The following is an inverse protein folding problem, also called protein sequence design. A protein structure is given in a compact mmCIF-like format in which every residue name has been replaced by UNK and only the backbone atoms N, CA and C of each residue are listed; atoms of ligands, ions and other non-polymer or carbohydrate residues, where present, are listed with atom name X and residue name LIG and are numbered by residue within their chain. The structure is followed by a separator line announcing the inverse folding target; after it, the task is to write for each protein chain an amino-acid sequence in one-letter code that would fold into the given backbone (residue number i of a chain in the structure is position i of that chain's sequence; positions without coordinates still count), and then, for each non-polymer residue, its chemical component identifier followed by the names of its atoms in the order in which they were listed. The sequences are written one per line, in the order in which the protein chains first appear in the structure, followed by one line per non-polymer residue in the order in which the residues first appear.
data_IF_010347527329
#
_entry.id   IF_010347527329
#
_cell.length_a   1.000
_cell.length_b   1.000
_cell.length_c   1.000
_cell.angle_alpha   90.00
_cell.angle_beta   90.00
_cell.angle_gamma   90.00
#
_symmetry.space_group_name_H-M   'P 1'
#
loop_
_entity.id
_entity.type
_entity.pdbx_description
1 polymer ?
#
# COMPACT_ATOMS: atom_id res chain seq x y z
N UNK A 1 25.55 -3.01 6.90
CA UNK A 1 24.00 -3.47 7.70
C UNK A 1 23.50 -4.29 7.38
N UNK A 2 22.59 -5.31 7.71
CA UNK A 2 20.89 -6.05 7.50
C UNK A 2 20.43 -5.69 6.57
N UNK A 3 20.31 -6.46 5.62
CA UNK A 3 19.19 -6.19 4.14
C UNK A 3 17.59 -5.74 4.89
N UNK A 4 17.48 -6.44 5.98
CA UNK A 4 16.05 -6.47 6.33
C UNK A 4 15.95 -5.32 7.97
N UNK A 5 15.13 -4.37 7.51
CA UNK A 5 14.42 -3.40 8.92
C UNK A 5 14.47 -4.62 9.84
N UNK A 6 15.23 -3.95 10.99
CA UNK A 6 14.74 -4.72 12.40
C UNK A 6 13.84 -4.20 12.63
N UNK A 7 12.51 -3.02 12.27
CA UNK A 7 11.40 -3.43 12.34
C UNK A 7 10.01 -4.37 11.13
N UNK A 8 10.06 -5.46 11.42
CA UNK A 8 9.16 -5.95 10.48
C UNK A 8 10.22 -6.92 9.62
N UNK A 9 11.00 -6.66 9.26
CA UNK A 9 12.51 -7.31 8.20
C UNK A 9 12.24 -6.89 6.70
N UNK A 10 11.56 -6.04 6.74
CA UNK A 10 11.36 -5.13 5.53
C UNK A 10 12.59 -4.62 4.55
N UNK A 11 12.99 -4.83 3.10
CA UNK A 11 14.42 -5.01 2.88
C UNK A 11 15.02 -3.33 2.41
N UNK A 12 15.84 -3.49 2.98
CA UNK A 12 16.63 -2.28 3.18
C UNK A 12 17.51 -2.07 2.13
N UNK A 13 17.53 -2.94 1.03
CA UNK A 13 18.62 -2.80 -0.31
C UNK A 13 18.25 -1.57 -0.99
N UNK A 14 16.35 -0.89 -0.62
CA UNK A 14 16.91 0.71 -1.13
C UNK A 14 16.64 1.59 -0.04
N UNK A 15 17.74 1.24 0.46
CA UNK A 15 17.45 2.45 1.56
C UNK A 15 17.86 3.94 1.08
N UNK A 16 17.34 4.97 1.52
CA UNK A 16 18.06 6.35 1.36
C UNK A 16 19.40 6.39 2.42
N UNK A 17 20.02 6.63 1.82
CA UNK A 17 21.08 6.95 2.70
C UNK A 17 21.31 8.75 2.86
N UNK A 18 21.07 9.39 3.95
CA UNK A 18 21.14 10.55 4.77
C UNK A 18 22.05 10.66 5.31
N UNK A 19 22.85 11.46 4.99
CA UNK A 19 24.48 12.23 5.74
C UNK A 19 24.11 13.08 6.78
N UNK A 20 24.59 13.36 8.03
CA UNK A 20 24.45 13.71 9.54
C UNK A 20 25.69 14.44 9.48
N UNK A 21 25.88 15.76 10.71
CA UNK A 21 27.24 15.95 10.91
C UNK A 21 27.77 14.63 12.17
N UNK A 22 26.59 14.03 12.70
CA UNK A 22 27.42 12.84 13.21
C UNK A 22 27.49 11.60 12.70
N UNK A 23 27.36 11.56 11.89
CA UNK A 23 27.52 10.42 11.04
C UNK A 23 26.23 10.12 9.42
N UNK A 24 26.91 8.93 8.49
CA UNK A 24 25.43 8.55 7.71
C UNK A 24 24.77 7.54 8.25
N UNK A 25 23.52 7.79 7.94
CA UNK A 25 21.99 7.06 8.34
C UNK A 25 21.56 6.24 7.44
N UNK A 26 21.24 5.44 7.40
CA UNK A 26 20.26 4.84 6.09
C UNK A 26 18.52 4.95 6.43
N UNK A 27 18.01 4.87 5.95
CA UNK A 27 16.64 5.28 5.94
C UNK A 27 15.77 4.61 5.23
N UNK A 28 15.03 3.61 6.01
CA UNK A 28 14.20 2.12 5.73
C UNK A 28 13.06 3.04 4.59
N UNK A 29 13.20 1.96 3.65
CA UNK A 29 12.57 2.92 2.54
C UNK A 29 10.67 2.43 2.42
N UNK A 30 10.52 1.61 3.40
CA UNK A 30 9.32 1.24 3.42
C UNK A 30 8.61 1.88 4.60
N UNK A 31 9.27 2.20 5.88
CA UNK A 31 8.70 2.24 6.91
C UNK A 31 9.56 3.92 7.53
N UNK A 32 10.93 4.42 7.24
CA UNK A 32 11.37 5.57 7.75
C UNK A 32 12.11 5.65 8.91
N UNK A 33 12.65 4.69 9.25
CA UNK A 33 12.87 4.42 10.26
C UNK A 33 14.57 4.53 9.92
N UNK A 34 15.40 5.13 10.80
CA UNK A 34 16.49 5.74 10.60
C UNK A 34 17.26 4.52 11.18
N UNK A 35 18.54 4.09 10.79
CA UNK A 35 19.69 3.61 11.09
C UNK A 35 20.73 4.01 11.00
N UNK A 36 21.60 4.51 11.74
CA UNK A 36 23.30 4.98 12.01
C UNK A 36 23.82 3.96 11.68
N UNK A 37 24.62 4.30 9.97
CA UNK A 37 24.98 2.81 9.66
C UNK A 37 26.27 2.43 10.31
N UNK A 38 27.39 3.36 11.13
CA UNK A 38 28.50 2.52 12.03
C UNK A 38 27.56 1.65 13.14
N UNK A 39 26.89 2.23 13.85
CA UNK A 39 26.38 1.90 15.33
C UNK A 39 24.61 0.97 14.82
N UNK A 40 24.22 0.91 13.84
CA UNK A 40 22.76 0.70 13.38
C UNK A 40 21.97 1.21 14.78
N UNK A 41 21.87 1.96 15.28
CA UNK A 41 21.13 2.48 16.18
C UNK A 41 20.03 3.97 15.24
N UNK A 42 18.77 3.16 15.79
CA UNK A 42 18.04 4.30 15.29
C UNK A 42 17.04 5.38 16.14
N UNK A 43 16.63 6.68 16.40
CA UNK A 43 16.12 7.39 17.54
C UNK A 43 15.09 7.13 17.77
N UNK A 44 14.51 6.07 16.97
CA UNK A 44 13.21 5.03 17.41
C UNK A 44 13.80 4.20 18.37
N UNK A 45 14.99 4.09 19.00
CA UNK A 45 14.95 3.06 19.89
C UNK A 45 15.53 1.58 19.49
N UNK A 46 15.23 1.07 18.28
CA UNK A 46 15.47 0.59 17.10
C UNK A 46 17.08 -0.02 17.53
N UNK A 47 17.43 -1.08 17.08
CA UNK A 47 19.07 -1.52 16.40
C UNK A 47 18.85 -2.44 14.93
N UNK A 48 19.78 -1.91 14.03
CA UNK A 48 20.27 -3.13 12.97
C UNK A 48 21.33 -3.21 12.99
N UNK A 49 21.54 -4.79 12.75
CA UNK A 49 23.38 -5.25 12.79
C UNK A 49 24.24 -4.51 11.91
N UNK A 50 25.60 -4.37 12.30
CA UNK A 50 26.20 -3.29 11.24
C UNK A 50 27.72 -3.80 11.38
N UNK A 51 27.88 -4.09 10.16
CA UNK A 51 29.36 -5.04 10.23
C UNK A 51 30.47 -3.73 9.70
N UNK A 52 31.48 -3.59 10.03
CA UNK A 52 32.54 -2.87 9.46
C UNK A 52 33.15 -3.40 7.79
N UNK A 53 33.09 -3.11 7.04
CA UNK A 53 33.33 -3.34 5.41
C UNK A 53 34.69 -2.13 5.27
N UNK A 54 35.61 -2.54 4.64
CA UNK A 54 36.74 -2.19 3.93
C UNK A 54 36.88 -2.68 2.70
N UNK A 55 37.12 -1.81 1.50
CA UNK A 55 37.50 -2.14 0.46
C UNK A 55 38.95 -1.44 0.24
N UNK A 56 39.74 -2.60 -0.08
CA UNK A 56 40.73 -2.64 -0.50
C UNK A 56 41.43 -3.28 -2.12
N UNK A 57 42.06 -2.22 -2.58
CA UNK A 57 42.55 -2.57 -3.71
C UNK A 57 44.20 -3.49 -3.87
N UNK A 58 43.92 -4.54 -4.78
CA UNK A 58 44.86 -5.48 -4.74
C UNK A 58 46.11 -5.11 -5.47
N UNK A 59 47.27 -6.04 -5.38
CA UNK A 59 48.29 -5.75 -6.30
C UNK A 59 47.89 -5.50 -8.30
N UNK A 60 46.68 -6.27 -8.37
CA UNK A 60 46.56 -6.19 -9.84
C UNK A 60 45.87 -4.77 -10.22
N UNK A 61 45.32 -4.29 -8.84
CA UNK A 61 44.77 -3.12 -9.52
C UNK A 61 42.61 -3.25 -9.01
N UNK A 62 42.50 -4.66 -8.16
CA UNK A 62 41.07 -4.71 -8.33
C UNK A 62 40.78 -4.75 -6.81
N UNK A 63 39.72 -4.05 -6.74
CA UNK A 63 38.73 -3.95 -5.80
C UNK A 63 38.41 -4.76 -4.81
N UNK A 64 38.87 -5.19 -3.68
CA UNK A 64 38.44 -6.76 -2.79
C UNK A 64 37.62 -5.82 -1.59
N UNK A 65 36.48 -6.58 -1.49
CA UNK A 65 35.47 -6.03 -0.06
C UNK A 65 35.80 -6.96 0.75
N UNK A 66 36.31 -6.33 2.20
CA UNK A 66 36.42 -7.50 3.11
C UNK A 66 35.25 -6.74 3.89
N UNK A 67 34.63 -7.30 4.54
CA UNK A 67 33.79 -7.24 5.72
C UNK A 67 34.73 -7.87 7.28
N UNK A 68 34.00 -7.19 8.63
CA UNK A 68 34.21 -7.69 9.85
C UNK A 68 33.91 -9.48 9.78
N UNK A 69 34.11 -10.00 10.45
CA UNK A 69 33.00 -11.67 10.63
C UNK A 69 32.44 -10.89 11.70
N UNK A 70 31.10 -11.72 12.12
CA UNK A 70 30.63 -11.35 13.39
C UNK A 70 31.28 -11.69 14.30
N UNK A 71 30.85 -11.42 15.64
CA UNK A 71 31.63 -11.38 16.84
C UNK A 71 31.16 -13.16 17.29
N UNK A 72 30.31 -13.77 17.25
CA UNK A 72 29.13 -14.81 17.45
C UNK A 72 29.39 -15.81 16.24
N UNK A 73 30.58 -16.40 16.39
CA UNK A 73 30.91 -18.04 15.86
C UNK A 73 32.09 -18.03 14.83
N UNK A 74 32.77 -19.16 14.27
CA UNK A 74 33.34 -19.43 13.42
C UNK A 74 32.59 -20.06 12.14
N UNK A 75 32.59 -19.78 11.25
CA UNK A 75 32.17 -20.30 9.87
C UNK A 75 31.45 -20.08 8.84
N UNK A 76 31.55 -18.62 9.46
CA UNK A 76 30.87 -17.84 7.94
C UNK A 76 31.06 -17.55 6.39
N UNK A 77 30.24 -17.92 5.56
CA UNK A 77 30.48 -18.11 3.95
C UNK A 77 29.65 -16.92 3.37
N UNK A 78 30.24 -16.23 2.26
CA UNK A 78 29.68 -15.18 1.77
C UNK A 78 29.29 -16.17 1.08
N UNK A 79 27.46 -16.09 0.67
CA UNK A 79 26.48 -16.68 -0.15
C UNK A 79 26.17 -16.23 -1.55
N UNK A 80 26.01 -14.76 -1.26
CA UNK A 80 25.53 -13.67 -2.42
C UNK A 80 26.25 -12.51 -2.45
N UNK A 81 26.57 -12.10 -3.37
CA UNK A 81 27.16 -10.48 -3.85
C UNK A 81 26.55 -9.75 -4.89
N UNK A 82 25.49 -9.00 -4.63
CA UNK A 82 24.74 -8.51 -5.55
C UNK A 82 24.81 -6.68 -5.58
N UNK A 83 25.50 -6.02 -7.20
CA UNK A 83 25.05 -4.66 -7.02
C UNK A 83 23.70 -3.96 -6.71
N UNK A 84 23.66 -3.15 -5.91
CA UNK A 84 22.60 -2.00 -5.67
C UNK A 84 22.24 -1.24 -6.86
N UNK A 85 21.18 -1.31 -7.87
CA UNK A 85 20.51 -0.27 -8.64
C UNK A 85 20.44 1.21 -8.49
N UNK A 86 20.79 1.84 -8.69
CA UNK A 86 21.38 3.49 -8.92
C UNK A 86 19.43 4.26 -9.10
N UNK A 87 18.71 3.15 -9.80
CA UNK A 87 17.56 3.77 -11.06
C UNK A 87 16.50 3.72 -9.87
N UNK A 88 15.80 4.38 -9.74
CA UNK A 88 14.00 4.80 -9.81
C UNK A 88 14.09 6.22 -9.13
N UNK A 89 14.31 6.91 -10.26
CA UNK A 89 13.12 8.23 -10.37
C UNK A 89 13.04 8.50 -11.65
N UNK A 90 12.11 7.86 -12.48
CA UNK A 90 11.64 8.11 -13.55
C UNK A 90 10.65 6.78 -14.10
N UNK A 91 9.42 7.09 -14.21
CA UNK A 91 9.34 6.05 -15.62
C UNK A 91 9.20 5.85 -16.76
N UNK A 92 9.48 4.77 -17.62
CA UNK A 92 9.80 4.72 -18.79
C UNK A 92 8.90 5.80 -20.11
N UNK A 93 9.70 6.48 -21.08
CA UNK A 93 9.40 7.35 -22.00
C UNK A 93 7.58 6.40 -22.82
N UNK A 94 6.92 7.42 -22.57
CA UNK A 94 5.46 7.11 -23.60
C UNK A 94 6.00 6.76 -25.14
N UNK A 95 5.49 5.81 -25.52
CA UNK A 95 5.57 5.36 -26.61
C UNK A 95 5.16 6.49 -27.60
N UNK A 96 5.45 6.88 -28.49
CA UNK A 96 4.41 7.88 -29.48
C UNK A 96 3.89 7.02 -30.41
N UNK A 97 2.60 7.32 -30.26
CA UNK A 97 1.08 7.04 -31.34
C UNK A 97 1.38 7.57 -32.32
N UNK A 98 1.51 6.92 -33.93
CA UNK A 98 1.53 7.06 -35.53
C UNK A 98 0.29 8.22 -35.24
N UNK A 99 0.80 9.30 -36.25
CA UNK A 99 -0.31 10.25 -36.48
C UNK A 99 -1.00 9.85 -37.69
N UNK A 100 -2.16 9.85 -37.60
CA UNK A 100 -3.48 9.48 -38.35
C UNK A 100 -4.04 11.20 -38.81
N UNK A 101 -4.08 11.34 -39.84
CA UNK A 101 -4.49 12.57 -40.70
C UNK A 101 -5.81 13.58 -40.19
N UNK A 102 -5.63 14.41 -39.77
CA UNK A 102 -6.97 15.37 -39.59
C UNK A 102 -7.74 15.65 -40.87
N UNK A 103 -8.82 15.20 -41.05
CA UNK A 103 -9.68 15.57 -41.89
C UNK A 103 -11.07 16.79 -40.90
N UNK A 104 -10.63 18.17 -41.84
CA UNK A 104 -10.98 19.37 -41.18
C UNK A 104 -12.94 19.09 -41.14
N UNK A 105 -13.55 20.08 -39.86
CA UNK A 105 -14.84 20.34 -39.57
C UNK A 105 -15.64 20.07 -38.85
N UNK A 106 -15.46 19.92 -37.50
CA UNK A 106 -16.15 20.18 -36.43
C UNK A 106 -16.20 21.27 -35.61
N UNK A 107 -16.51 22.31 -35.15
CA UNK A 107 -16.27 23.32 -34.29
C UNK A 107 -16.45 22.24 -32.84
N UNK A 108 -15.25 22.15 -31.91
CA UNK A 108 -15.08 21.25 -31.08
C UNK A 108 -15.69 22.05 -29.68
N UNK A 109 -16.99 22.16 -28.89
CA UNK A 109 -16.95 22.11 -27.74
C UNK A 109 -15.96 22.02 -26.66
N UNK A 110 -15.38 23.11 -25.63
CA UNK A 110 -14.57 22.41 -24.55
C UNK A 110 -14.82 21.30 -24.06
N UNK A 111 -13.58 20.13 -24.30
CA UNK A 111 -13.62 18.81 -24.08
C UNK A 111 -12.78 19.14 -22.45
N UNK A 112 -13.14 18.26 -21.68
CA UNK A 112 -12.72 18.09 -20.12
C UNK A 112 -11.49 17.71 -20.04
N UNK A 113 -10.67 17.73 -21.10
CA UNK A 113 -9.22 17.03 -21.61
C UNK A 113 -8.02 18.05 -21.17
N UNK A 114 -8.02 19.44 -20.91
CA UNK A 114 -7.49 20.59 -20.68
C UNK A 114 -6.98 21.16 -19.13
N UNK A 115 -7.35 20.60 -18.25
CA UNK A 115 -7.28 20.96 -16.93
C UNK A 115 -5.61 20.49 -16.59
N UNK A 116 -4.90 21.47 -16.23
CA UNK A 116 -3.42 20.98 -15.84
C UNK A 116 -3.64 20.59 -14.50
N UNK A 117 -2.51 19.57 -14.35
CA UNK A 117 -2.47 18.81 -13.30
C UNK A 117 -2.25 19.75 -11.90
N UNK A 118 -1.29 21.01 -12.05
CA UNK A 118 -1.60 21.75 -10.63
C UNK A 118 -2.38 23.01 -11.08
N UNK A 119 -3.34 23.41 -10.83
CA UNK A 119 -4.42 24.30 -10.75
C UNK A 119 -4.02 25.63 -11.02
N UNK A 120 -4.22 26.71 -12.51
CA UNK A 120 -3.93 27.44 -12.03
C UNK A 120 -4.12 28.74 -11.01
N UNK A 121 -5.50 28.48 -10.62
CA UNK A 121 -5.90 29.31 -9.79
C UNK A 121 -5.82 28.53 -8.45
N UNK A 122 -5.29 29.32 -7.17
CA UNK A 122 -5.03 28.76 -6.03
C UNK A 122 -4.81 27.49 -6.00
N UNK A 123 -3.13 27.59 -6.23
CA UNK A 123 -2.75 25.77 -6.25
C UNK A 123 -2.51 25.13 -4.52
N UNK A 124 -2.30 23.82 -4.58
CA UNK A 124 -2.82 23.38 -3.32
C UNK A 124 -0.98 23.98 -2.65
N UNK A 125 -1.00 24.20 -1.59
CA UNK A 125 0.48 24.11 -1.25
C UNK A 125 0.13 23.49 0.38
N UNK A 126 -0.35 22.70 0.74
CA UNK A 126 -0.46 21.49 1.52
C UNK A 126 -0.94 20.24 1.18
N UNK A 127 -0.41 18.99 2.18
CA UNK A 127 -1.09 17.85 1.60
C UNK A 127 -3.21 17.66 1.26
N UNK A 128 -3.35 18.08 3.05
CA UNK A 128 -4.70 18.54 2.91
C UNK A 128 -5.23 18.96 1.44
N UNK A 129 -5.05 20.47 1.53
CA UNK A 129 -5.49 21.08 0.07
C UNK A 129 -5.12 20.09 -1.29
N UNK A 130 -4.35 19.32 -1.24
CA UNK A 130 -3.89 18.65 -2.35
C UNK A 130 -5.33 17.12 -2.68
N UNK A 131 -5.26 16.45 -1.56
CA UNK A 131 -6.31 15.56 -1.15
C UNK A 131 -7.67 16.11 -1.65
N UNK A 132 -7.67 16.91 -0.98
CA UNK A 132 -8.87 17.50 -1.49
C UNK A 132 -9.54 17.75 -3.07
N UNK A 133 -8.24 18.46 -3.50
CA UNK A 133 -8.02 18.75 -4.73
C UNK A 133 -8.69 17.63 -5.50
N UNK A 134 -7.48 16.67 -5.65
CA UNK A 134 -7.75 14.97 -5.78
C UNK A 134 -9.15 14.34 -5.73
N UNK A 135 -10.23 14.48 -5.16
CA UNK A 135 -10.99 13.89 -4.68
C UNK A 135 -12.51 14.55 -5.07
N UNK A 136 -12.32 15.94 -5.50
CA UNK A 136 -12.97 16.55 -6.43
C UNK A 136 -12.74 16.57 -7.91
N UNK A 137 -11.47 15.86 -8.47
CA UNK A 137 -11.45 15.63 -9.66
C UNK A 137 -11.79 14.60 -10.40
N UNK A 138 -12.57 14.70 -11.16
CA UNK A 138 -13.69 13.40 -11.76
C UNK A 138 -13.19 13.14 -12.81
N UNK A 139 -12.19 13.15 -13.31
CA UNK A 139 -11.56 12.84 -14.69
C UNK A 139 -10.55 11.75 -13.71
N UNK A 140 -10.47 10.40 -14.15
CA UNK A 140 -9.33 9.14 -13.95
C UNK A 140 -8.16 9.69 -13.92
N UNK A 141 -8.06 9.77 -15.10
CA UNK A 141 -6.78 10.53 -15.71
C UNK A 141 -5.71 11.24 -14.53
N UNK A 142 -6.41 12.06 -15.27
CA UNK A 142 -6.11 13.86 -14.41
C UNK A 142 -5.93 13.46 -12.64
N UNK A 143 -6.57 12.51 -11.87
CA UNK A 143 -6.48 12.06 -10.66
C UNK A 143 -5.33 11.18 -10.49
N UNK A 144 -5.13 10.27 -11.26
CA UNK A 144 -3.96 9.82 -11.29
C UNK A 144 -2.37 10.75 -11.14
N UNK A 145 -2.61 11.68 -12.52
CA UNK A 145 -1.34 12.44 -12.58
C UNK A 145 -1.46 13.65 -10.74
N UNK A 146 -2.52 14.13 -10.59
CA UNK A 146 -2.71 14.81 -9.56
C UNK A 146 -1.77 13.81 -8.35
N UNK A 147 -2.45 12.85 -8.13
CA UNK A 147 -1.74 11.76 -6.67
C UNK A 147 -0.26 11.79 -7.33
N UNK A 148 0.12 11.39 -7.86
CA UNK A 148 1.69 11.34 -8.48
C UNK A 148 2.44 12.62 -8.42
N UNK A 149 2.09 13.48 -8.86
CA UNK A 149 2.58 15.05 -8.12
C UNK A 149 2.69 15.20 -7.00
N UNK A 150 1.05 15.46 -6.45
CA UNK A 150 0.97 15.41 -4.66
C UNK A 150 2.28 14.51 -4.24
N UNK A 151 2.41 13.22 -4.02
CA UNK A 151 3.22 12.40 -3.52
C UNK A 151 4.76 13.39 -3.82
N UNK A 152 5.40 13.01 -5.16
CA UNK A 152 6.42 13.90 -5.26
C UNK A 152 6.37 15.02 -4.46
N UNK A 153 5.76 15.81 -4.86
CA UNK A 153 6.16 17.03 -3.92
C UNK A 153 5.50 17.13 -2.03
N UNK A 154 5.29 16.23 -1.55
CA UNK A 154 4.92 15.43 -0.33
C UNK A 154 6.46 14.57 -0.17
N UNK A 155 7.17 14.05 -0.24
CA UNK A 155 8.10 13.05 -0.54
C UNK A 155 9.37 14.44 -0.76
N UNK A 156 9.66 14.68 -1.33
CA UNK A 156 10.70 16.13 -1.66
C UNK A 156 10.72 17.30 -0.81
N UNK A 157 9.79 17.23 0.10
CA UNK A 157 9.82 18.59 1.21
C UNK A 157 9.26 19.90 0.62
N UNK A 158 8.98 19.82 -0.79
CA UNK A 158 8.09 20.55 -1.68
C UNK A 158 6.91 21.55 -1.17
N UNK A 159 6.34 20.45 -0.31
CA UNK A 159 4.56 21.35 0.26
C UNK A 159 5.18 21.73 1.39
N UNK A 160 4.42 23.14 1.34
CA UNK A 160 4.50 24.14 2.98
C UNK A 160 4.08 23.43 3.69
N UNK A 161 3.40 22.02 3.88
CA UNK A 161 3.35 21.25 5.14
C UNK A 161 2.07 20.52 4.70
N UNK A 162 1.69 19.46 6.03
CA UNK A 162 0.83 18.48 5.27
C UNK A 162 -0.52 19.29 5.70
N UNK A 163 -0.33 19.80 6.44
CA UNK A 163 -1.94 20.91 6.80
C UNK A 163 -3.00 20.17 7.22
N UNK A 164 -3.11 19.55 8.09
CA UNK A 164 -3.91 19.08 9.53
C UNK A 164 -3.82 19.63 10.27
N UNK A 165 -2.71 20.12 10.60
CA UNK A 165 -3.77 21.17 11.89
C UNK A 165 -3.86 22.33 11.85
N UNK A 166 -4.34 22.75 10.76
CA UNK A 166 -4.36 24.28 10.26
C UNK A 166 -5.96 24.50 10.58
N UNK A 167 -6.33 25.72 11.40
CA UNK A 167 -8.18 25.97 11.59
C UNK A 167 -8.46 25.93 10.12
N UNK A 168 -8.19 26.53 9.03
CA UNK A 168 -8.85 26.19 7.76
C UNK A 168 -8.47 24.94 6.67
N UNK A 169 -8.37 23.40 7.73
CA UNK A 169 -8.40 22.77 6.97
C UNK A 169 -9.24 22.64 5.76
N UNK A 170 -8.89 22.31 4.39
CA UNK A 170 -9.94 21.98 3.60
C UNK A 170 -11.04 20.57 3.85
N UNK A 171 -12.43 20.95 3.77
CA UNK A 171 -13.17 20.03 3.95
C UNK A 171 -13.16 18.78 3.14
N UNK A 172 -13.01 17.38 2.59
CA UNK A 172 -13.15 16.73 1.73
C UNK A 172 -14.68 16.58 1.34
N UNK A 173 -15.06 16.17 0.06
CA UNK A 173 -15.96 16.16 -0.15
C UNK A 173 -17.10 14.66 0.45
N UNK A 174 -18.20 14.81 0.83
CA UNK A 174 -18.84 13.39 1.32
C UNK A 174 -18.58 12.15 0.28
N UNK A 175 -18.89 12.55 -1.03
CA UNK A 175 -18.50 11.66 -2.42
C UNK A 175 -17.56 12.27 -2.82
N UNK A 176 -16.39 11.70 -3.66
CA UNK A 176 -15.29 11.97 -4.62
C UNK A 176 -16.09 12.26 -6.16
N UNK A 177 -15.99 13.13 -6.70
CA UNK A 177 -16.00 13.19 -7.70
C UNK A 177 -15.97 12.37 -9.18
N UNK A 178 -16.93 12.14 -9.74
CA UNK A 178 -16.61 10.95 -10.87
C UNK A 178 -16.74 11.55 -12.11
N UNK A 179 -16.76 11.15 -13.23
CA UNK A 179 -17.18 11.72 -14.80
C UNK A 179 -18.40 11.18 -14.63
N UNK A 180 -19.01 12.61 -15.30
CA UNK A 180 -20.86 11.74 -15.93
C UNK A 180 -21.31 10.48 -16.60
N UNK A 181 -20.46 10.11 -17.28
CA UNK A 181 -20.25 8.69 -18.26
C UNK A 181 -20.44 7.60 -17.47
N UNK A 182 -18.92 8.05 -16.45
CA UNK A 182 -18.71 6.61 -15.50
C UNK A 182 -20.10 6.89 -14.54
N UNK A 183 -20.22 7.91 -13.56
CA UNK A 183 -21.81 7.88 -12.56
C UNK A 183 -23.21 7.37 -13.39
N UNK A 184 -23.45 7.66 -14.76
CA UNK A 184 -24.68 6.85 -15.15
C UNK A 184 -24.18 5.26 -15.32
N UNK A 185 -22.94 4.80 -14.75
CA UNK A 185 -22.98 3.06 -15.24
C UNK A 185 -22.99 3.13 -13.71
N UNK A 186 -22.46 3.31 -12.54
CA UNK A 186 -23.14 3.08 -11.51
C UNK A 186 -24.13 2.07 -10.96
N UNK A 187 -24.03 0.83 -10.59
CA UNK A 187 -25.29 0.13 -10.25
C UNK A 187 -25.23 -0.55 -8.71
N UNK A 188 -26.37 -1.11 -8.72
CA UNK A 188 -26.39 -1.92 -6.93
C UNK A 188 -25.25 -2.87 -7.45
N UNK A 189 -24.75 -3.14 -6.27
CA UNK A 189 -23.69 -4.72 -6.16
C UNK A 189 -24.86 -5.56 -6.75
N UNK A 190 -25.62 -6.35 -6.11
CA UNK A 190 -26.44 -7.26 -6.79
C UNK A 190 -26.85 -7.36 -7.92
N UNK A 191 -27.40 -5.81 -9.06
CA UNK A 191 -27.34 -5.85 -10.40
C UNK A 191 -25.68 -6.23 -11.12
N UNK A 192 -24.90 -6.41 -10.92
CA UNK A 192 -23.55 -6.63 -11.72
C UNK A 192 -23.82 -8.43 -12.03
N UNK A 193 -23.78 -8.63 -13.21
CA UNK A 193 -24.25 -10.04 -13.63
C UNK A 193 -22.80 -10.92 -13.48
N UNK A 194 -22.64 -12.23 -13.50
CA UNK A 194 -21.15 -12.49 -13.96
C UNK A 194 -20.37 -12.31 -14.87
N UNK A 195 -19.03 -11.96 -14.59
CA UNK A 195 -18.66 -11.17 -15.42
C UNK A 195 -17.53 -12.50 -15.62
N UNK A 196 -17.63 -12.79 -16.80
CA UNK A 196 -17.35 -13.76 -17.87
C UNK A 196 -15.66 -14.15 -18.54
N UNK A 197 -16.13 -12.70 -19.32
CA UNK A 197 -14.79 -12.52 -20.11
C UNK A 197 -13.73 -11.64 -19.18
N UNK A 198 -12.28 -11.76 -19.77
CA UNK A 198 -10.96 -10.72 -19.39
C UNK A 198 -11.14 -9.22 -19.22
N UNK A 199 -11.95 -8.88 -20.35
CA UNK A 199 -12.39 -7.44 -20.28
C UNK A 199 -12.93 -6.66 -19.00
N UNK A 200 -13.98 -7.26 -18.83
CA UNK A 200 -15.00 -7.09 -17.75
C UNK A 200 -14.12 -7.20 -16.09
N UNK A 201 -13.44 -8.68 -16.57
CA UNK A 201 -12.85 -8.19 -14.69
C UNK A 201 -11.82 -7.59 -14.72
N UNK A 202 -10.88 -6.83 -16.18
CA UNK A 202 -10.01 -5.59 -15.60
C UNK A 202 -10.51 -4.50 -15.46
N UNK A 203 -11.96 -4.25 -15.97
CA UNK A 203 -12.12 -3.18 -15.93
C UNK A 203 -12.88 -3.13 -14.38
N UNK A 204 -13.54 -3.67 -13.93
CA UNK A 204 -13.84 -4.25 -12.70
C UNK A 204 -12.68 -4.10 -11.48
N UNK A 205 -11.56 -4.21 -12.26
CA UNK A 205 -10.15 -4.27 -10.92
C UNK A 205 -9.76 -2.75 -10.86
N UNK A 206 -10.09 -2.35 -12.32
CA UNK A 206 -9.56 -1.30 -12.26
C UNK A 206 -10.69 -0.06 -11.49
N UNK A 207 -12.07 -0.18 -11.74
CA UNK A 207 -12.77 0.39 -10.45
C UNK A 207 -12.38 0.23 -9.25
N UNK A 208 -12.06 -0.75 -9.05
CA UNK A 208 -11.78 -1.08 -7.26
C UNK A 208 -10.56 -0.07 -7.24
N UNK A 209 -9.14 -0.14 -7.66
CA UNK A 209 -7.78 1.03 -7.67
C UNK A 209 -8.50 2.49 -7.76
N UNK A 210 -9.50 2.78 -8.37
CA UNK A 210 -9.89 3.97 -8.57
C UNK A 210 -10.75 4.19 -7.23
N UNK A 211 -11.36 3.20 -6.96
CA UNK A 211 -11.71 3.72 -5.30
C UNK A 211 -10.81 3.64 -4.49
N UNK A 212 -9.76 2.67 -4.02
CA UNK A 212 -8.26 2.86 -3.64
C UNK A 212 -7.64 4.32 -3.54
N UNK A 213 -7.57 4.57 -4.66
CA UNK A 213 -6.74 5.83 -4.78
C UNK A 213 -7.91 7.12 -4.06
N UNK A 214 -9.27 7.11 -3.89
CA UNK A 214 -10.15 8.03 -3.36
C UNK A 214 -10.24 7.93 -1.83
N UNK A 215 -10.36 6.27 -1.44
CA UNK A 215 -10.10 6.02 0.25
C UNK A 215 -8.70 6.39 0.51
N UNK A 216 -7.61 6.34 0.22
CA UNK A 216 -6.08 6.85 0.22
C UNK A 216 -6.34 8.26 0.95
N UNK A 217 -6.93 9.01 -0.21
CA UNK A 217 -6.80 10.69 0.26
C UNK A 217 -7.88 10.79 0.49
N UNK A 218 -8.97 10.18 0.93
CA UNK A 218 -10.32 10.72 2.12
C UNK A 218 -10.00 9.90 3.49
N UNK A 219 -9.26 9.29 3.99
CA UNK A 219 -8.87 8.66 5.50
C UNK A 219 -7.77 9.99 5.74
N UNK A 220 -6.65 10.51 4.52
CA UNK A 220 -6.00 11.76 5.54
C UNK A 220 -6.87 12.76 5.43
N UNK A 221 -7.56 13.33 4.72
CA UNK A 221 -8.36 14.60 4.07
C UNK A 221 -9.57 14.40 5.16
N UNK A 222 -10.20 13.49 6.11
CA UNK A 222 -11.00 13.04 6.42
C UNK A 222 -10.97 13.16 8.00
N UNK A 223 -9.98 12.75 8.29
CA UNK A 223 -9.38 12.12 9.78
C UNK A 223 -8.07 13.36 10.28
N UNK A 224 -7.67 13.37 9.13
CA UNK A 224 -6.26 14.70 9.56
C UNK A 224 -6.78 15.81 10.06
N UNK A 225 -7.63 16.54 10.02
CA UNK A 225 -7.85 17.60 10.85
C UNK A 225 -8.59 17.79 12.24
N UNK A 226 -9.72 16.05 12.37
CA UNK A 226 -9.80 15.68 13.76
C UNK A 226 -9.78 15.33 14.49
N UNK A 227 -8.59 14.35 14.22
CA UNK A 227 -7.39 13.10 15.03
C UNK A 227 -6.52 13.97 15.66
N UNK A 228 -6.10 14.16 17.08
CA UNK A 228 -5.13 14.65 17.76
C UNK A 228 -4.05 13.73 17.08
N UNK A 229 -2.84 14.19 17.20
CA UNK A 229 -1.58 13.90 17.40
C UNK A 229 -1.35 12.53 16.35
N UNK A 230 -2.15 12.82 14.98
CA UNK A 230 -1.57 11.75 13.59
C UNK A 230 -0.09 12.03 13.10
N UNK A 231 0.73 11.01 13.56
CA UNK A 231 2.51 11.38 12.82
C UNK A 231 2.44 11.52 11.49
N UNK A 232 3.53 12.25 10.91
CA UNK A 232 3.82 12.44 9.83
C UNK A 232 3.79 11.27 8.87
N UNK A 233 4.29 10.08 9.47
CA UNK A 233 4.34 8.70 8.91
C UNK A 233 2.94 8.04 8.85
N UNK A 234 1.80 8.59 9.56
CA UNK A 234 0.38 7.97 9.11
C UNK A 234 0.00 8.98 7.44
N UNK A 235 0.47 9.94 7.31
CA UNK A 235 0.44 10.37 5.84
C UNK A 235 1.45 10.25 4.69
N UNK A 236 2.72 9.44 4.72
CA UNK A 236 3.50 8.76 4.34
C UNK A 236 3.03 7.50 3.65
N UNK A 237 2.65 6.99 5.05
CA UNK A 237 1.77 5.38 4.01
C UNK A 237 0.71 5.46 3.20
N UNK A 238 -0.36 6.58 3.77
CA UNK A 238 -1.53 6.71 2.75
C UNK A 238 -1.07 7.46 1.53
N UNK A 239 -0.31 8.24 1.39
CA UNK A 239 0.37 8.70 0.25
C UNK A 239 1.49 7.73 -0.76
N UNK A 240 1.58 7.23 -0.32
CA UNK A 240 2.40 5.90 -0.79
C UNK A 240 1.47 4.76 -1.32
N UNK A 241 0.18 4.32 -0.92
CA UNK A 241 -0.77 3.44 -1.13
C UNK A 241 -1.38 4.23 -1.88
N UNK A 242 -1.88 5.55 -1.82
CA UNK A 242 -2.27 6.56 -3.17
C UNK A 242 -1.62 6.40 -4.39
N UNK A 243 -0.38 5.98 -4.24
CA UNK A 243 0.64 6.37 -5.21
C UNK A 243 0.30 4.64 -5.74
N UNK A 244 0.39 3.62 -5.28
CA UNK A 244 0.64 2.32 -5.16
C UNK A 244 -0.69 2.14 -6.58
N UNK A 245 -2.25 2.42 -5.81
CA UNK A 245 -3.46 2.37 -6.50
C UNK A 245 -3.72 3.20 -7.18
N UNK A 246 -2.69 4.31 -7.89
CA UNK A 246 -2.35 4.60 -9.39
C UNK A 246 -1.79 3.96 -10.36
N UNK A 247 -0.54 3.60 -9.52
CA UNK A 247 0.07 2.31 -10.81
C UNK A 247 -1.05 1.32 -10.78
N UNK A 248 -1.59 0.79 -10.14
CA UNK A 248 -2.53 -0.38 -10.23
C UNK A 248 -3.50 0.11 -11.39
N UNK A 249 -4.24 0.86 -10.93
CA UNK A 249 -5.61 1.63 -12.18
C UNK A 249 -4.89 1.99 -13.32
N UNK A 250 -3.45 2.13 -13.57
CA UNK A 250 -2.86 2.71 -14.94
C UNK A 250 -2.12 1.29 -15.61
N UNK A 251 -1.76 0.37 -14.94
CA UNK A 251 -1.72 -0.78 -15.40
C UNK A 251 -3.06 -1.65 -16.03
N UNK A 252 -3.68 -1.82 -14.85
CA UNK A 252 -4.87 -2.23 -15.41
C UNK A 252 -5.57 -1.52 -16.94
N UNK A 253 -6.15 -0.58 -16.41
CA UNK A 253 -6.26 0.11 -17.74
C UNK A 253 -5.95 0.36 -18.62
N UNK A 254 -4.39 0.03 -18.93
CA UNK A 254 -3.11 -0.23 -19.91
C UNK A 254 -3.74 -1.61 -20.48
N UNK A 255 -3.52 -2.46 -20.10
CA UNK A 255 -4.28 -3.70 -20.52
C UNK A 255 -5.35 -3.90 -20.96
N UNK A 256 -6.67 -3.28 -20.06
CA UNK A 256 -7.67 -3.09 -20.47
C UNK A 256 -8.02 -3.18 -21.92
N UNK A 257 -7.55 -1.54 -22.27
CA UNK A 257 -7.04 -1.17 -23.31
C UNK A 257 -6.88 -1.91 -24.69
N UNK A 258 -5.49 -2.40 -24.01
CA UNK A 258 -4.45 -3.51 -25.41
C UNK A 258 -5.24 -5.31 -25.70
N UNK A 259 -5.99 -5.39 -24.48
CA UNK A 259 -7.04 -6.73 -24.91
C UNK A 259 -8.30 -5.91 -25.08
N UNK A 260 -8.99 -5.12 -25.35
CA UNK A 260 -9.99 -4.65 -25.62
C UNK A 260 -10.42 -3.16 -26.00
N UNK A 261 -9.73 -2.82 -26.84
CA UNK A 261 -9.52 -1.01 -27.92
C UNK A 261 -10.99 -1.30 -27.14
N UNK A 262 -12.62 -1.51 -27.75
CA UNK A 262 -13.96 -1.67 -28.08
C UNK A 262 -14.60 -1.35 -26.69
N UNK A 263 -13.87 -1.22 -25.49
CA UNK A 263 -14.19 -1.18 -23.72
C UNK A 263 -13.09 -0.43 -23.32
N UNK A 264 -13.69 0.88 -23.30
CA UNK A 264 -13.22 1.73 -22.49
C UNK A 264 -13.25 1.88 -20.94
N UNK A 265 -12.27 2.27 -19.96
CA UNK A 265 -12.56 2.45 -18.43
C UNK A 265 -13.72 2.98 -18.20
N UNK A 266 -14.62 2.88 -17.43
CA UNK A 266 -15.92 3.34 -16.99
C UNK A 266 -17.38 3.19 -18.55
N UNK A 267 -17.16 2.42 -19.31
CA UNK A 267 -17.77 2.08 -20.39
C UNK A 267 -18.84 0.64 -19.78
N UNK A 268 -18.39 0.10 -18.78
CA UNK A 268 -19.65 -1.15 -18.28
C UNK A 268 -19.99 -0.79 -16.64
N UNK A 269 -21.23 -1.36 -16.53
CA UNK A 269 -21.48 -1.05 -15.09
C UNK A 269 -20.34 -1.59 -13.83
N UNK A 270 -20.28 -0.56 -13.30
CA UNK A 270 -19.92 -0.46 -11.87
C UNK A 270 -20.50 -0.68 -10.51
N UNK A 271 -20.01 -1.18 -9.66
CA UNK A 271 -20.72 -0.96 -7.93
C UNK A 271 -19.52 -0.34 -6.85
N UNK A 272 -20.33 0.81 -6.09
CA UNK A 272 -19.92 2.26 -5.37
C UNK A 272 -19.50 1.40 -3.76
N UNK A 273 -19.64 -0.39 -4.01
CA UNK A 273 -19.53 -0.66 -2.72
C UNK A 273 -18.87 -0.58 -1.74
N UNK A 274 -17.46 -0.28 -1.91
CA UNK A 274 -16.20 0.60 -1.27
C UNK A 274 -16.61 1.39 -0.40
N UNK A 275 -17.31 2.22 -1.60
CA UNK A 275 -17.70 3.59 -0.88
C UNK A 275 -18.56 4.05 -0.17
N UNK A 276 -19.60 3.30 -0.06
CA UNK A 276 -20.78 2.96 0.58
C UNK A 276 -20.39 2.48 2.29
N UNK A 277 -19.35 1.58 2.39
CA UNK A 277 -18.94 1.24 3.65
C UNK A 277 -17.57 2.44 3.73
N UNK A 278 -16.95 3.19 3.33
CA UNK A 278 -16.12 4.30 3.84
C UNK A 278 -17.55 5.59 3.91
N UNK A 279 -18.58 5.67 3.43
CA UNK A 279 -19.71 6.71 4.10
C UNK A 279 -20.46 6.27 5.43
N UNK A 280 -20.39 4.39 5.28
CA UNK A 280 -21.24 4.33 6.65
C UNK A 280 -19.96 4.43 8.25
N UNK A 281 -19.08 4.10 7.42
CA UNK A 281 -17.58 4.22 8.54
C UNK A 281 -16.85 5.79 8.49
N UNK A 282 -17.64 6.77 7.92
CA UNK A 282 -16.86 8.13 7.62
C UNK A 282 -16.76 9.13 9.20
N UNK A 283 -17.68 8.84 10.13
CA UNK A 283 -17.29 9.29 11.48
C UNK A 283 -16.39 8.49 12.78
N UNK A 284 -15.67 7.05 12.37
CA UNK A 284 -14.50 6.91 12.89
C UNK A 284 -13.26 6.61 12.23
N UNK A 285 -12.18 7.14 12.58
CA UNK A 285 -10.55 6.52 12.49
C UNK A 285 -10.86 4.46 12.35
N UNK A 286 -10.96 4.47 13.42
CA UNK A 286 -11.11 2.86 13.76
C UNK A 286 -12.00 2.00 12.92
N UNK A 287 -13.16 2.41 12.68
CA UNK A 287 -14.07 2.21 12.12
C UNK A 287 -13.55 2.33 10.70
N UNK A 288 -13.17 3.22 9.96
CA UNK A 288 -12.87 3.30 8.60
C UNK A 288 -11.47 2.42 8.33
N UNK A 289 -10.66 2.61 9.32
CA UNK A 289 -9.02 1.32 9.06
C UNK A 289 -9.39 -0.04 9.11
N UNK A 290 -10.79 -0.90 10.34
CA UNK A 290 -11.60 -1.35 10.47
C UNK A 290 -11.65 -2.21 8.87
N UNK A 291 -12.83 -2.01 8.61
CA UNK A 291 -13.65 -1.90 7.07
C UNK A 291 -13.05 -2.06 6.28
N UNK A 292 -12.40 -0.65 5.90
CA UNK A 292 -11.53 -0.17 4.63
C UNK A 292 -10.34 -1.40 4.48
N UNK A 293 -9.30 -1.01 5.77
CA UNK A 293 -7.70 -1.13 5.36
C UNK A 293 -7.70 -2.95 6.04
N UNK A 294 -8.58 -3.20 6.68
CA UNK A 294 -8.42 -4.51 7.54
C UNK A 294 -8.93 -5.75 6.68
N UNK A 295 -10.58 -4.94 6.23
CA UNK A 295 -11.39 -6.43 5.72
C UNK A 295 -11.99 -5.80 4.28
N UNK A 296 -11.66 -4.40 3.54
CA UNK A 296 -11.60 -4.61 1.97
C UNK A 296 -10.26 -5.04 1.62
N UNK A 297 -9.11 -4.09 1.78
CA UNK A 297 -7.78 -4.48 1.62
C UNK A 297 -7.12 -6.13 1.73
N UNK A 298 -7.47 -6.72 3.13
CA UNK A 298 -7.58 -8.03 3.08
C UNK A 298 -8.09 -8.73 2.23
N UNK A 299 -9.10 -7.97 1.56
CA UNK A 299 -10.04 -9.70 1.10
C UNK A 299 -9.29 -9.45 -0.45
N UNK A 300 -8.56 -8.31 -0.97
CA UNK A 300 -7.05 -8.53 -2.07
C UNK A 300 -6.17 -9.64 -1.88
N UNK A 301 -5.76 -9.82 -0.77
CA UNK A 301 -4.70 -10.71 -0.37
C UNK A 301 -5.49 -12.32 -0.16
N UNK A 302 -6.65 -12.40 -0.92
CA UNK A 302 -7.75 -13.63 -0.80
C UNK A 302 -7.83 -14.23 -2.03
N UNK A 303 -8.12 -13.28 -2.69
CA UNK A 303 -8.98 -13.21 -4.26
C UNK A 303 -7.77 -13.19 -5.06
N UNK A 304 -6.55 -12.10 -5.01
CA UNK A 304 -5.53 -12.30 -6.31
C UNK A 304 -5.05 -13.63 -6.77
N UNK A 305 -4.28 -14.20 -5.29
CA UNK A 305 -4.20 -15.70 -6.32
C UNK A 305 -4.73 -16.26 -7.34
N UNK A 306 -6.28 -16.69 -6.80
CA UNK A 306 -7.09 -17.39 -8.23
C UNK A 306 -7.57 -16.40 -8.65
N UNK A 307 -7.73 -15.50 -8.64
CA UNK A 307 -7.54 -14.21 -10.41
C UNK A 307 -6.50 -14.60 -10.92
N UNK A 308 -5.45 -14.43 -10.49
CA UNK A 308 -4.06 -14.47 -11.36
C UNK A 308 -3.72 -16.32 -11.97
N UNK A 309 -4.20 -17.36 -11.21
CA UNK A 309 -4.25 -18.56 -11.77
C UNK A 309 -5.50 -18.48 -13.05
N UNK A 310 -6.31 -18.05 -12.55
CA UNK A 310 -7.20 -17.93 -13.93
C UNK A 310 -6.80 -17.33 -15.02
N UNK A 311 -6.19 -16.07 -15.11
CA UNK A 311 -5.26 -15.73 -16.51
C UNK A 311 -4.50 -16.56 -16.57
N UNK A 312 -3.62 -17.06 -15.51
CA UNK A 312 -2.29 -17.91 -16.26
C UNK A 312 -3.04 -19.09 -17.32
N UNK A 313 -4.17 -19.93 -16.76
CA UNK A 313 -4.60 -21.05 -17.32
C UNK A 313 -5.26 -20.66 -18.54
N UNK A 314 -5.84 -19.12 -18.60
CA UNK A 314 -5.96 -18.94 -20.19
C UNK A 314 -4.82 -17.94 -21.17
N UNK A 315 -3.68 -18.63 -20.72
CA UNK A 315 -2.39 -17.95 -21.18
C UNK A 315 -2.21 -16.53 -21.33
N UNK A 316 -2.60 -15.99 -20.69
CA UNK A 316 -2.80 -14.23 -20.65
C UNK A 316 -1.57 -14.10 -19.63
N UNK A 317 -0.42 -14.10 -20.05
CA UNK A 317 0.87 -14.02 -19.44
C UNK A 317 1.09 -12.22 -19.06
N UNK A 318 0.73 -11.66 -19.90
CA UNK A 318 0.43 -10.28 -19.58
C UNK A 318 -0.04 -9.99 -18.55
N UNK A 319 -1.32 -10.01 -18.32
CA UNK A 319 -2.00 -10.00 -17.10
C UNK A 319 -2.05 -10.40 -15.91
N UNK A 320 -1.27 -12.11 -16.32
CA UNK A 320 -0.16 -12.41 -14.94
C UNK A 320 0.67 -11.60 -14.30
N UNK A 321 1.33 -11.10 -15.18
CA UNK A 321 2.51 -10.25 -14.77
C UNK A 321 1.92 -9.22 -13.86
N UNK A 322 0.60 -7.97 -14.37
CA UNK A 322 0.59 -7.43 -14.09
C UNK A 322 -0.60 -7.96 -12.47
N UNK A 323 -1.09 -8.42 -12.34
CA UNK A 323 -2.00 -8.73 -11.41
C UNK A 323 -0.73 -9.51 -10.26
N UNK A 324 0.56 -9.65 -10.41
CA UNK A 324 1.78 -10.49 -9.58
C UNK A 324 1.98 -9.12 -9.01
N UNK A 325 2.20 -7.98 -9.55
CA UNK A 325 2.64 -6.61 -9.42
C UNK A 325 1.73 -6.22 -7.97
N UNK A 326 0.32 -5.95 -8.15
CA UNK A 326 -0.69 -5.37 -7.55
C UNK A 326 -0.47 -6.75 -6.56
N UNK A 327 -0.32 -7.34 -6.57
CA UNK A 327 -0.70 -8.57 -5.16
C UNK A 327 0.41 -8.39 -4.13
N UNK A 328 1.88 -8.19 -4.89
CA UNK A 328 2.81 -7.93 -3.72
C UNK A 328 2.84 -6.68 -3.50
N UNK A 329 2.07 -5.89 -3.37
CA UNK A 329 2.09 -4.11 -2.96
C UNK A 329 0.92 -4.72 -2.10
N UNK A 330 -0.50 -5.14 -2.12
CA UNK A 330 -1.48 -5.35 -1.30
C UNK A 330 -0.74 -5.44 0.47
N UNK A 331 0.22 -6.95 0.43
CA UNK A 331 0.52 -7.04 1.85
C UNK A 331 0.68 -5.89 2.20
N UNK A 332 1.50 -4.58 1.90
CA UNK A 332 2.26 -3.62 2.47
C UNK A 332 0.72 -2.53 2.81
N UNK A 333 -0.06 -2.50 2.11
CA UNK A 333 -1.52 -1.72 2.65
C UNK A 333 -1.79 -2.36 3.63
N UNK A 334 -2.17 -3.74 3.21
CA UNK A 334 -2.98 -4.57 4.79
C UNK A 334 -2.11 -4.24 5.72
N UNK A 335 -0.47 -4.30 5.68
CA UNK A 335 0.25 -4.36 7.31
C UNK A 335 0.17 -2.22 7.73
N UNK A 336 -0.19 -1.53 6.92
CA UNK A 336 -0.21 -0.07 7.24
C UNK A 336 -1.40 0.20 7.54
N UNK A 337 -2.88 -0.72 7.00
CA UNK A 337 -3.99 -0.59 7.77
C UNK A 337 -4.10 -1.17 9.05
N UNK A 338 -3.35 -2.29 9.29
CA UNK A 338 -3.01 -3.21 10.38
C UNK A 338 -2.07 -2.03 11.72
N UNK A 339 -1.06 -1.44 11.04
CA UNK A 339 -0.30 -0.36 12.06
C UNK A 339 -1.21 0.89 13.08
N UNK A 340 -1.78 1.25 11.34
CA UNK A 340 -2.49 2.04 12.22
C UNK A 340 -3.49 2.12 12.91
N UNK A 341 -4.31 1.04 13.19
CA UNK A 341 -5.54 0.16 13.86
C UNK A 341 -5.18 0.17 14.99
N UNK A 342 -3.84 -0.76 15.23
CA UNK A 342 -3.32 -0.99 16.09
C UNK A 342 -2.95 0.06 17.35
N UNK A 343 -2.17 1.48 16.39
CA UNK A 343 -1.84 2.84 16.77
C UNK A 343 -3.02 3.14 17.46
N UNK A 344 -4.25 3.14 16.76
CA UNK A 344 -5.70 3.84 16.83
C UNK A 344 -5.58 3.27 18.97
N UNK A 345 -5.63 2.06 18.78
CA UNK A 345 -6.16 1.36 19.82
C UNK A 345 -5.19 1.95 20.97
N UNK A 346 -4.32 1.85 20.67
CA UNK A 346 -3.39 2.34 21.61
C UNK A 346 -3.30 3.75 22.22
N UNK A 347 -4.17 4.57 21.33
CA UNK A 347 -4.00 5.94 21.45
C UNK A 347 -5.50 6.50 22.75
N UNK A 348 -6.41 5.38 22.30
CA UNK A 348 -7.56 5.45 22.51
C UNK A 348 -7.21 4.92 24.02
N UNK A 349 -6.25 3.79 24.32
CA UNK A 349 -5.96 3.36 25.83
C UNK A 349 -5.20 4.33 26.57
N UNK A 350 -4.08 4.99 25.60
CA UNK A 350 -3.18 6.53 26.21
C UNK A 350 -4.27 7.77 27.25
N UNK A 351 -5.54 8.11 26.25
CA UNK A 351 -6.35 8.73 26.17
C UNK A 351 -6.98 8.20 27.51
N UNK A 352 -7.38 7.31 27.80
CA UNK A 352 -8.31 6.67 29.01
C UNK A 352 -7.39 6.90 30.19
N UNK A 353 -5.90 6.59 29.99
CA UNK A 353 -5.41 6.77 31.18
C UNK A 353 -5.09 8.21 31.93
N UNK A 354 -5.06 9.07 30.72
CA UNK A 354 -4.48 10.46 31.18
C UNK A 354 -6.06 11.38 31.60
N UNK A 355 -7.03 10.33 31.32
CA UNK A 355 -8.37 10.88 32.06
C UNK A 355 -8.78 10.20 33.48
N UNK A 356 -7.35 9.57 33.66
CA UNK A 356 -7.65 8.70 35.11
C UNK A 356 -8.74 7.08 34.87
N UNK A 357 -8.76 6.45 33.89
CA UNK A 357 -9.63 5.06 34.05
C UNK A 357 -8.35 3.90 33.24
N UNK A 358 -8.61 3.04 34.37
CA UNK A 358 -8.22 1.69 33.48
C UNK A 358 -8.81 1.02 32.46
N UNK A 359 -8.17 1.24 31.36
CA UNK A 359 -8.99 0.66 30.03
C UNK A 359 -7.55 -0.12 29.53
N UNK A 360 -8.04 -1.14 29.16
CA UNK A 360 -6.87 -1.69 28.16
C UNK A 360 -7.95 -2.12 26.60
N UNK A 361 -7.33 -1.50 25.60
CA UNK A 361 -7.93 -1.87 24.49
C UNK A 361 -7.19 -2.62 23.38
N UNK A 362 -7.79 -4.00 23.32
CA UNK A 362 -7.02 -4.94 22.71
C UNK A 362 -7.29 -4.83 21.50
N UNK A 363 -6.68 -4.72 20.26
CA UNK A 363 -6.80 -4.35 18.93
C UNK A 363 -7.77 -5.80 18.25
N UNK A 364 -7.33 -7.01 18.53
CA UNK A 364 -8.13 -7.68 18.17
C UNK A 364 -10.23 -8.22 18.25
N UNK A 365 -9.98 -7.58 19.80
CA UNK A 365 -11.32 -7.71 20.34
C UNK A 365 -11.71 -6.38 19.83
N UNK A 366 -10.92 -5.06 19.75
CA UNK A 366 -11.79 -3.73 18.95
C UNK A 366 -12.05 -3.77 17.60
N UNK A 367 -11.06 -4.33 16.66
CA UNK A 367 -11.27 -4.73 15.19
C UNK A 367 -12.48 -5.81 15.17
N UNK A 368 -12.84 -7.11 15.97
CA UNK A 368 -14.26 -7.67 16.32
C UNK A 368 -15.31 -6.96 16.17
N UNK A 369 -15.49 -5.65 17.33
CA UNK A 369 -16.49 -4.87 17.49
C UNK A 369 -16.51 -3.94 16.18
N UNK A 370 -15.37 -3.38 15.60
CA UNK A 370 -15.78 -2.27 14.29
C UNK A 370 -16.42 -3.09 13.32
N UNK A 371 -15.89 -4.46 12.91
CA UNK A 371 -16.66 -5.41 11.90
C UNK A 371 -17.96 -5.57 12.04
N UNK A 372 -18.45 -5.94 13.77
CA UNK A 372 -19.86 -6.07 13.84
C UNK A 372 -20.35 -4.24 13.55
N UNK A 373 -20.20 -3.72 14.00
CA UNK A 373 -20.92 -2.49 13.96
C UNK A 373 -21.00 -2.28 12.11
N UNK A 374 -19.85 -2.01 11.61
CA UNK A 374 -19.60 -1.66 10.10
C UNK A 374 -19.61 -2.43 9.03
N UNK A 375 -20.20 -4.06 9.12
CA UNK A 375 -19.90 -4.46 8.05
C UNK A 375 -21.42 -5.73 8.15
N UNK A 376 -21.83 -6.31 7.05
CA UNK A 376 -22.98 -7.02 6.76
C UNK A 376 -22.65 -8.35 6.66
N UNK A 377 -23.65 -9.33 7.38
CA UNK A 377 -23.17 -10.83 7.31
C UNK A 377 -21.60 -11.47 7.27
N UNK A 378 -21.52 -12.43 6.82
CA UNK A 378 -20.07 -13.10 6.74
C UNK A 378 -18.76 -12.54 6.49
N UNK A 379 -17.67 -12.57 7.06
CA UNK A 379 -15.94 -12.46 6.14
C UNK A 379 -15.57 -13.77 5.45
N UNK A 380 -16.40 -13.71 4.39
CA UNK A 380 -16.15 -15.16 4.27
C UNK A 380 -14.78 -15.46 3.32
N UNK A 381 -14.29 -16.78 3.59
CA UNK A 381 -13.50 -17.28 2.81
C UNK A 381 -13.40 -17.49 1.26
N UNK A 382 -12.11 -18.03 0.90
CA UNK A 382 -11.12 -18.58 1.32
C UNK A 382 -10.27 -17.64 1.91
N UNK A 383 -9.25 -17.88 3.02
CA UNK A 383 -8.38 -17.23 3.66
C UNK A 383 -7.26 -17.29 3.12
N UNK A 384 -6.23 -16.30 2.72
CA UNK A 384 -4.81 -16.34 1.79
C UNK A 384 -4.09 -16.37 3.66
N UNK A 385 -4.04 -17.04 4.65
CA UNK A 385 -3.50 -17.20 6.24
C UNK A 385 -1.66 -16.53 6.16
N UNK A 386 -1.42 -17.48 5.06
CA UNK A 386 0.09 -17.12 5.22
C UNK A 386 0.69 -15.15 4.68
N UNK A 387 -0.44 -15.10 3.60
CA UNK A 387 -0.26 -13.37 3.23
C UNK A 387 -0.83 -12.30 4.39
N UNK A 388 -2.60 -12.71 5.08
CA UNK A 388 -2.48 -11.82 5.85
C UNK A 388 -1.98 -11.99 7.25
N UNK A 389 -1.54 -12.82 7.63
CA UNK A 389 -0.04 -13.31 8.44
C UNK A 389 0.92 -12.46 8.60
N UNK A 390 1.45 -12.48 7.62
CA UNK A 390 2.82 -11.55 6.59
C UNK A 390 2.01 -9.85 7.14
N UNK A 391 0.60 -9.46 6.44
CA UNK A 391 0.78 -8.34 7.06
C UNK A 391 0.07 -7.82 8.86
N UNK A 392 0.45 -9.11 9.47
CA UNK A 392 -0.20 -9.15 11.08
C UNK A 392 -1.63 -9.64 11.26
N UNK A 393 -2.53 -9.92 9.97
CA UNK A 393 -3.41 -10.05 10.59
C UNK A 393 -3.56 -11.97 10.85
N UNK A 394 -3.35 -11.93 12.32
CA UNK A 394 -3.45 -13.16 12.31
C UNK A 394 -5.24 -13.69 12.54
N UNK A 395 -5.50 -15.38 12.44
CA UNK A 395 -6.58 -15.98 12.48
C UNK A 395 -7.65 -15.35 13.54
N UNK A 396 -7.13 -14.64 14.44
CA UNK A 396 -7.91 -14.56 15.89
C UNK A 396 -8.55 -13.17 15.52
N UNK A 397 -8.27 -12.67 14.61
CA UNK A 397 -9.08 -11.28 13.71
C UNK A 397 -9.97 -11.66 12.82
N UNK A 398 -10.45 -12.68 11.93
CA UNK A 398 -11.13 -12.96 11.10
C UNK A 398 -11.96 -13.93 11.33
N UNK A 399 -11.17 -15.45 11.67
CA UNK A 399 -12.16 -16.74 11.86
C UNK A 399 -13.42 -16.08 12.77
N UNK A 400 -14.08 -17.11 12.26
CA UNK A 400 -15.84 -16.88 12.52
C UNK A 400 -16.76 -15.38 12.47
N UNK A 401 -15.89 -14.57 12.29
CA UNK A 401 -16.19 -13.48 12.02
C UNK A 401 -18.00 -12.70 11.35
N UNK A 402 -18.77 -12.57 11.84
CA UNK A 402 -19.91 -11.87 10.87
C UNK A 402 -19.98 -10.34 11.34
N UNK A 403 -20.91 -9.70 10.31
CA UNK A 403 -21.22 -8.38 10.50
C UNK A 403 -22.18 -8.43 10.75
N UNK A 404 -23.25 -7.37 11.78
CA UNK A 404 -24.52 -7.15 12.12
C UNK A 404 -24.79 -5.81 11.86
N UNK A 405 -24.55 -5.26 11.12
CA UNK A 405 -25.14 -3.49 10.36
C UNK A 405 -26.62 -4.62 9.64
N UNK A 406 -27.42 -3.24 10.40
CA UNK A 406 -28.52 -3.59 9.36
C UNK A 406 -29.57 -4.74 9.95
N UNK A 407 -28.80 -5.64 10.84
CA UNK A 407 -29.50 -6.45 12.13
C UNK A 407 -29.94 -5.81 12.87
N UNK A 408 -31.49 -5.17 13.15
CA UNK A 408 -31.74 -4.93 14.02
C UNK A 408 -32.07 -5.81 15.24
N UNK A 409 -32.10 -5.35 16.36
CA UNK A 409 -31.94 -5.95 17.66
C UNK A 409 -32.29 -6.81 17.61
N UNK A 410 -31.64 -8.27 17.53
CA UNK A 410 -32.24 -9.69 17.77
C UNK A 410 -31.82 -10.88 18.69
N UNK A 411 -31.22 -10.87 19.91
CA UNK A 411 -30.65 -11.46 20.74
C UNK A 411 -31.21 -12.91 20.46
N UNK A 412 -29.96 -13.62 20.68
CA UNK A 412 -30.11 -14.95 21.09
C UNK A 412 -28.75 -15.63 21.12
N UNK A 413 -28.65 -16.37 22.68
CA UNK A 413 -27.14 -16.32 22.84
C UNK A 413 -25.88 -17.92 22.37
N UNK A 414 -24.98 -17.44 22.68
CA UNK A 414 -23.24 -18.58 22.84
C UNK A 414 -24.11 -20.00 22.61
N UNK A 415 -22.95 -20.56 22.06
CA UNK A 415 -22.17 -21.41 22.77
C UNK A 415 -20.68 -22.10 21.67
N UNK A 416 -20.02 -21.87 22.43
CA UNK A 416 -18.75 -22.25 21.48
C UNK A 416 -17.96 -23.50 22.24
N UNK A 417 -17.23 -24.05 21.44
CA UNK A 417 -16.85 -25.99 21.34
C UNK A 417 -15.06 -25.54 20.55
N UNK A 418 -14.03 -25.36 20.84
CA UNK A 418 -12.90 -25.50 20.97
C UNK A 418 -11.98 -26.72 20.66
N UNK A 419 -11.80 -27.41 19.70
CA UNK A 419 -10.58 -28.41 19.83
C UNK A 419 -8.63 -28.01 19.25
N UNK A 420 -8.18 -28.87 19.76
CA UNK A 420 -6.48 -28.59 19.47
C UNK A 420 -5.79 -29.46 19.27
N UNK A 421 -4.77 -29.43 18.43
CA UNK A 421 -3.15 -30.63 18.43
C UNK A 421 -3.31 -30.39 17.13
N UNK A 422 -1.84 -30.95 16.69
CA UNK A 422 -0.28 -30.59 17.41
C UNK A 422 0.64 -30.28 15.99
N UNK A 423 1.92 -30.05 16.16
CA UNK A 423 3.11 -30.12 14.93
C UNK A 423 3.44 -30.98 14.36
N UNK A 424 4.57 -31.13 12.98
CA UNK A 424 5.57 -32.16 13.10
C UNK A 424 6.67 -31.21 12.13
N UNK A 425 7.79 -31.82 12.54
CA UNK A 425 9.42 -31.07 11.98
C UNK A 425 9.50 -32.01 10.50
N UNK A 426 10.16 -31.40 9.63
CA UNK A 426 11.32 -31.84 8.99
C UNK A 426 12.62 -31.22 8.69
N UNK A 427 13.43 -31.79 8.53
CA UNK A 427 15.25 -31.06 8.71
C UNK A 427 15.64 -31.81 7.32
N UNK A 428 16.16 -30.66 6.79
CA UNK A 428 17.99 -30.56 5.35
C UNK A 428 17.75 -31.44 4.63
N UNK A 429 18.79 -30.39 3.48
CA UNK A 429 19.60 -31.31 3.59
C UNK A 429 20.02 -30.22 1.34
N UNK A 430 20.99 -29.34 0.89
CA UNK A 430 21.30 -28.90 -0.11
C UNK A 430 22.95 -28.88 -0.22
N UNK A 431 23.22 -28.97 -1.66
CA UNK A 431 24.94 -29.25 -1.59
C UNK A 431 25.18 -27.82 -2.26
N UNK A 432 26.62 -27.70 -2.56
CA UNK A 432 27.60 -26.35 -2.92
C UNK A 432 27.44 -26.02 -4.52
N UNK A 433 27.59 -24.89 -5.41
CA UNK A 433 29.00 -24.15 -5.37
C UNK A 433 28.94 -23.44 -5.98
N UNK A 434 29.93 -22.20 -5.89
CA UNK A 434 30.62 -21.10 -7.12
C UNK A 434 30.14 -19.35 -6.97
N UNK A 435 31.40 -18.92 -7.35
CA UNK A 435 31.73 -17.56 -7.37
C UNK A 435 32.53 -17.06 -8.37
N UNK A 436 31.87 -15.70 -9.04
CA UNK A 436 32.17 -14.53 -10.02
C UNK A 436 32.12 -13.17 -8.54
N UNK A 437 33.37 -12.38 -9.35
CA UNK A 437 33.41 -11.21 -9.13
C UNK A 437 32.64 -10.29 -9.76
N UNK A 438 32.77 -8.69 -9.62
CA UNK A 438 33.05 -7.49 -10.22
C UNK A 438 32.93 -6.10 -9.37
N UNK A 439 33.37 -5.62 -9.80
CA UNK A 439 34.21 -3.83 -9.95
C UNK A 439 33.02 -2.64 -9.06
N UNK A 440 33.59 -1.83 -8.57
CA UNK A 440 33.36 -0.62 -7.16
C UNK A 440 31.91 -0.41 -7.96
N UNK A 441 30.92 -0.26 -6.91
CA UNK A 441 29.74 0.16 -6.97
C UNK A 441 29.46 -0.17 -5.41
N UNK A 442 27.61 0.28 -4.50
CA UNK A 442 27.17 -0.40 -3.42
C UNK A 442 26.53 -1.46 -4.05
N UNK A 443 27.41 -2.53 -2.72
CA UNK A 443 26.91 -4.20 -3.11
C UNK A 443 26.26 -4.59 -1.43
N UNK A 444 24.93 -5.10 -2.10
CA UNK A 444 24.70 -6.23 -0.77
C UNK A 444 25.17 -7.56 -0.49
N UNK A 445 25.44 -7.83 0.53
CA UNK A 445 26.57 -9.17 0.81
C UNK A 445 25.57 -9.67 1.88
N UNK A 446 25.35 -10.94 1.05
CA UNK A 446 24.42 -12.44 2.24
C UNK A 446 25.53 -13.36 2.48
N UNK A 447 25.36 -13.50 4.08
CA UNK A 447 25.85 -14.04 4.87
C UNK A 447 25.07 -15.42 5.31
N UNK A 448 25.82 -16.75 5.09
CA UNK A 448 25.03 -17.24 5.65
C UNK A 448 25.91 -18.26 6.82
N UNK A 449 25.60 -18.57 7.99
CA UNK A 449 26.27 -19.40 9.39
C UNK A 449 26.41 -20.86 8.94
N UNK A 450 27.17 -21.73 8.92
CA UNK A 450 26.84 -23.24 8.88
C UNK A 450 26.85 -23.89 9.91
#
# INVERSE_FOLDING_TARGET
MESACPHLGADLSHADIEEFDTGAVAVCPWHRYDFDLRTGKSETGLRACTYAVEVRRDEDGVDKVYMEAPEEGSGWRIVELRPVSEEFADPPPLASDPVLARGEDARPTPQQDDEPVVPIENPPTTLMQWAVLILNTPNPRLKVERTKHAVHLFRTGKLKSIGNKSSNAPRPPDVPSRDDAYSRNVVDPSKVKNRRNRASMLHALANIEQWAIDLAWDIMARFGPVEHDLPPAFFADFTKMALDESKHFTLLTSRLSALSPSTPYGSMPVHAGLWESATVTSHSLLSRLAIIHLVHEARGLDVNPATIEKFRKAGDTETVKVMEIIHADEVTHVTAGHRWFTWACAQEELNAKNKGEEVVVDPVKRFREEVKKGWTGDIKGPFNVEAREMAGLTPQFYEGLSGELGLGEKSYPASASIVAGRPKNYEEEIKERDVVGLTSGLASVTLQYE
#
